data_IF_131676656862
#
_entry.id   IF_131676656862
#
_cell.length_a   1.000
_cell.length_b   1.000
_cell.length_c   1.000
_cell.angle_alpha   90.00
_cell.angle_beta   90.00
_cell.angle_gamma   90.00
#
_symmetry.space_group_name_H-M   'P 1'
#
loop_
_entity.id
_entity.type
_entity.pdbx_description
1 polymer ?
#
# COMPACT_ATOMS: atom_id res chain seq x y z
N UNK A 1 20.84 16.08 -20.09
CA UNK A 1 19.49 16.53 -19.14
C UNK A 1 19.00 15.91 -17.85
N UNK A 2 18.40 16.05 -16.58
CA UNK A 2 18.23 15.57 -15.58
C UNK A 2 16.94 15.24 -16.05
N UNK A 3 17.00 13.62 -15.77
CA UNK A 3 15.59 13.26 -16.01
C UNK A 3 14.91 13.15 -14.73
N UNK A 4 14.16 13.94 -14.41
CA UNK A 4 12.96 13.85 -13.62
C UNK A 4 11.74 12.73 -13.17
N UNK A 5 12.65 11.53 -12.50
CA UNK A 5 12.46 10.08 -12.50
C UNK A 5 11.16 10.68 -10.98
N UNK A 6 9.76 11.27 -11.44
CA UNK A 6 9.03 11.49 -10.52
C UNK A 6 8.15 10.09 -10.42
N UNK A 7 9.01 8.72 -10.14
CA UNK A 7 8.29 7.73 -9.92
C UNK A 7 7.66 7.82 -8.11
N UNK A 8 6.52 7.59 -7.96
CA UNK A 8 6.11 7.11 -6.93
C UNK A 8 7.18 5.91 -6.32
N UNK A 9 7.74 6.63 -5.12
CA UNK A 9 8.08 5.88 -4.02
C UNK A 9 7.40 4.81 -3.60
N UNK A 10 8.07 3.38 -3.12
CA UNK A 10 7.94 2.33 -3.08
C UNK A 10 7.54 2.50 -1.48
N UNK A 11 5.65 2.20 -0.94
CA UNK A 11 6.26 2.09 0.68
C UNK A 11 6.80 1.70 1.25
N UNK A 12 7.07 1.87 2.06
CA UNK A 12 8.45 1.60 3.56
C UNK A 12 7.64 0.79 3.73
N UNK A 13 6.30 0.80 4.29
CA UNK A 13 5.79 -0.41 5.93
C UNK A 13 5.21 -1.79 5.16
N UNK A 14 5.57 -2.18 3.01
CA UNK A 14 5.18 -3.11 2.83
C UNK A 14 5.57 -3.27 1.48
N UNK A 15 6.76 -2.78 1.51
CA UNK A 15 8.01 -2.71 0.06
C UNK A 15 7.11 -2.98 -1.06
N UNK A 16 5.99 -2.50 -0.88
CA UNK A 16 5.38 -1.91 -2.39
C UNK A 16 4.42 -3.65 -2.57
N UNK A 17 4.06 -4.61 -1.65
CA UNK A 17 3.32 -5.69 -1.65
C UNK A 17 2.10 -5.43 -0.77
N UNK A 18 1.25 -4.45 -1.32
CA UNK A 18 0.44 -3.78 -0.82
C UNK A 18 -0.99 -4.24 -0.35
N UNK A 19 -0.98 -5.73 -1.01
CA UNK A 19 -2.48 -6.54 -0.14
C UNK A 19 -2.27 -7.67 -0.83
N UNK A 20 -2.50 -8.70 0.45
CA UNK A 20 -2.77 -10.11 0.38
C UNK A 20 -3.85 -10.85 0.51
N UNK A 21 -3.54 -12.22 -0.09
CA UNK A 21 -5.52 -12.72 0.26
C UNK A 21 -4.83 -14.32 1.22
N UNK A 22 -5.79 -14.23 2.11
CA UNK A 22 -5.65 -14.32 3.45
C UNK A 22 -6.79 -15.85 3.61
N UNK A 23 -6.49 -16.89 2.84
CA UNK A 23 -7.37 -18.41 3.16
C UNK A 23 -7.30 -18.19 4.80
N UNK A 24 -8.69 -18.05 5.01
CA UNK A 24 -9.26 -18.71 6.56
C UNK A 24 -9.31 -20.04 6.53
N UNK A 25 -9.65 -20.85 7.88
CA UNK A 25 -9.84 -22.09 8.07
C UNK A 25 -11.25 -22.05 8.48
N UNK A 26 -12.08 -21.26 8.13
CA UNK A 26 -13.73 -21.32 7.68
C UNK A 26 -14.13 -21.59 6.58
N UNK A 27 -15.13 -22.49 6.16
CA UNK A 27 -15.47 -22.40 5.17
C UNK A 27 -17.32 -21.28 4.97
N UNK A 28 -17.36 -21.14 3.95
CA UNK A 28 -18.40 -20.67 3.32
C UNK A 28 -19.46 -21.71 3.32
N UNK A 29 -21.20 -21.56 2.93
CA UNK A 29 -22.45 -22.33 3.27
C UNK A 29 -22.38 -23.75 2.08
N UNK A 30 -21.59 -22.61 0.86
CA UNK A 30 -21.24 -23.46 -0.33
C UNK A 30 -20.33 -24.68 -0.60
N UNK A 31 -19.12 -24.70 0.76
CA UNK A 31 -18.30 -25.58 0.63
C UNK A 31 -17.21 -24.75 0.68
N UNK A 32 -17.24 -23.40 -0.27
CA UNK A 32 -15.82 -22.47 -0.34
C UNK A 32 -15.11 -22.47 0.75
N UNK A 33 -13.90 -21.71 0.80
CA UNK A 33 -12.36 -21.34 1.67
C UNK A 33 -13.08 -20.06 1.92
N UNK A 34 -13.57 -19.37 2.78
CA UNK A 34 -13.19 -17.82 3.23
C UNK A 34 -11.95 -17.43 2.94
N UNK A 35 -11.86 -16.41 1.93
CA UNK A 35 -10.42 -15.77 1.79
C UNK A 35 -10.96 -14.09 1.87
N UNK A 36 -10.08 -13.68 2.79
CA UNK A 36 -9.88 -12.46 3.39
C UNK A 36 -8.57 -11.56 2.92
N UNK A 37 -8.98 -10.22 1.80
CA UNK A 37 -7.85 -9.23 1.43
C UNK A 37 -7.69 -8.85 2.41
N UNK A 38 -6.03 -8.63 2.83
CA UNK A 38 -5.20 -7.71 4.15
C UNK A 38 -4.73 -6.37 2.89
N UNK A 39 -4.96 -5.36 3.08
CA UNK A 39 -4.32 -4.23 2.53
C UNK A 39 -3.38 -3.31 3.76
N UNK A 40 -2.35 -3.05 3.17
CA UNK A 40 -1.66 -2.07 4.00
C UNK A 40 -2.53 -0.43 4.01
N UNK A 41 -2.49 -0.38 5.71
CA UNK A 41 -3.49 0.87 5.62
C UNK A 41 -2.88 2.22 5.93
N UNK A 42 -1.29 1.99 5.82
CA UNK A 42 -0.59 3.14 5.72
C UNK A 42 -0.46 3.57 3.82
N UNK A 43 -0.11 2.61 3.06
CA UNK A 43 -0.17 3.05 1.60
C UNK A 43 -1.77 2.82 0.96
N UNK A 44 -2.90 2.11 1.68
CA UNK A 44 -4.36 2.05 1.94
C UNK A 44 -4.70 1.40 0.55
N UNK A 45 -3.24 0.02 0.23
CA UNK A 45 -3.36 -1.07 -1.06
C UNK A 45 -2.60 -0.22 -2.38
N UNK A 46 -2.08 0.63 -2.30
CA UNK A 46 -1.72 1.52 -3.62
C UNK A 46 0.29 1.15 -3.54
N UNK A 47 0.50 0.53 -2.99
CA UNK A 47 2.05 0.16 -3.15
C UNK A 47 3.20 0.85 -2.88
N UNK A 48 2.62 2.66 -2.83
CA UNK A 48 3.59 3.35 -3.32
C UNK A 48 2.76 4.40 -2.07
N UNK A 49 4.07 5.37 -1.81
CA UNK A 49 3.70 6.16 -0.44
C UNK A 49 3.83 7.72 -1.53
N UNK A 50 2.35 8.40 -1.40
CA UNK A 50 2.34 9.72 -1.91
C UNK A 50 3.43 10.36 -1.40
N UNK A 51 4.40 11.25 -1.94
CA UNK A 51 5.51 12.35 -1.46
C UNK A 51 4.41 13.02 -0.74
N UNK A 52 4.14 13.56 0.38
CA UNK A 52 3.41 14.59 1.23
C UNK A 52 4.60 15.83 1.15
N UNK A 53 4.75 16.33 0.03
CA UNK A 53 5.58 17.79 0.18
C UNK A 53 4.89 18.58 1.38
N UNK A 54 5.74 18.26 2.58
CA UNK A 54 5.64 19.04 3.61
C UNK A 54 5.82 20.74 2.99
N UNK A 55 5.19 21.78 3.22
CA UNK A 55 5.65 23.12 2.88
C UNK A 55 6.70 23.32 3.61
N UNK A 56 8.18 23.58 3.00
CA UNK A 56 9.24 24.08 4.35
C UNK A 56 8.19 25.30 4.55
N UNK A 57 8.40 25.19 6.17
CA UNK A 57 8.50 26.14 6.94
C UNK A 57 9.39 27.21 6.60
N UNK A 58 9.36 28.03 5.85
CA UNK A 58 10.26 29.43 5.85
C UNK A 58 9.94 30.73 6.43
N UNK A 59 10.44 30.48 7.67
CA UNK A 59 10.00 31.75 8.61
C UNK A 59 11.78 31.72 8.23
N UNK A 60 11.69 33.68 8.13
CA UNK A 60 12.52 34.65 8.83
C UNK A 60 12.29 35.91 8.68
#
# INVERSE_FOLDING_TARGET
MPRNDSRPRTCRDCDGHASAKVTTGQRDRDGSRQTLTVTCPVCKGTGTSRRVTHPTHTGR
#
